data_IF_119421626735
#
_entry.id   IF_119421626735
#
_cell.length_a   1.000
_cell.length_b   1.000
_cell.length_c   1.000
_cell.angle_alpha   90.00
_cell.angle_beta   90.00
_cell.angle_gamma   90.00
#
_symmetry.space_group_name_H-M   'P 1'
#
loop_
_entity.id
_entity.type
_entity.pdbx_description
1 polymer ?
#
# COMPACT_ATOMS: atom_id res chain seq x y z
N UNK A 1 22.69 6.04 1.28
CA UNK A 1 21.22 6.29 2.16
C UNK A 1 21.31 5.19 3.57
N UNK A 2 20.32 5.13 4.10
CA UNK A 2 20.12 4.36 5.19
C UNK A 2 18.65 3.98 5.79
N UNK A 3 18.13 2.94 5.79
CA UNK A 3 17.16 2.51 6.73
C UNK A 3 17.44 1.56 7.59
N UNK A 4 16.59 1.44 8.59
CA UNK A 4 16.55 1.38 9.70
C UNK A 4 15.01 0.75 10.69
N UNK A 5 15.06 -0.75 10.36
CA UNK A 5 13.84 -1.06 10.99
C UNK A 5 14.13 -2.37 11.75
N UNK A 6 14.14 -1.51 13.49
CA UNK A 6 14.65 -2.72 14.37
C UNK A 6 14.15 -4.19 14.79
N UNK A 7 13.05 -3.67 14.50
CA UNK A 7 11.94 -5.08 14.68
C UNK A 7 12.34 -6.15 13.39
N UNK A 8 12.70 -7.07 14.00
CA UNK A 8 12.96 -8.54 12.75
C UNK A 8 11.86 -8.69 12.53
N UNK A 9 10.43 -9.05 13.28
CA UNK A 9 9.04 -9.44 12.50
C UNK A 9 8.65 -8.02 11.53
N UNK A 10 8.62 -6.81 11.70
CA UNK A 10 8.36 -5.69 10.99
C UNK A 10 8.77 -5.79 9.96
N UNK A 11 10.68 -5.80 9.98
CA UNK A 11 11.44 -6.10 8.68
C UNK A 11 10.94 -7.07 7.79
N UNK A 12 10.81 -7.71 8.50
CA UNK A 12 10.19 -9.17 7.39
C UNK A 12 8.99 -9.30 6.99
N UNK A 13 8.37 -8.70 7.84
CA UNK A 13 6.47 -8.04 6.85
C UNK A 13 6.76 -7.21 6.18
N UNK A 14 7.42 -5.76 6.43
CA UNK A 14 7.75 -4.87 5.34
C UNK A 14 8.57 -5.78 3.88
N UNK A 15 9.53 -6.73 4.44
CA UNK A 15 10.01 -7.48 2.62
C UNK A 15 9.10 -7.85 2.16
N UNK A 16 8.02 -9.01 2.93
CA UNK A 16 6.91 -8.99 2.55
C UNK A 16 5.68 -8.33 1.59
N UNK A 17 5.48 -7.19 2.18
CA UNK A 17 4.64 -6.33 1.24
C UNK A 17 5.75 -5.81 -0.20
N UNK A 18 7.05 -5.69 0.24
CA UNK A 18 7.65 -5.08 -0.55
C UNK A 18 8.12 -6.35 -1.86
N UNK A 19 7.91 -7.54 -1.54
CA UNK A 19 7.86 -8.76 -2.14
C UNK A 19 6.89 -9.25 -2.89
N UNK A 20 5.57 -8.98 -2.59
CA UNK A 20 4.19 -8.68 -3.22
C UNK A 20 4.17 -7.56 -4.29
N UNK A 21 4.59 -6.91 -4.15
CA UNK A 21 4.96 -5.46 -4.89
C UNK A 21 5.68 -5.46 -6.48
N UNK A 22 6.61 -6.41 -6.00
CA UNK A 22 8.19 -6.66 -6.69
C UNK A 22 7.42 -7.45 -7.91
N UNK A 23 6.34 -8.26 -6.99
CA UNK A 23 5.49 -9.65 -7.91
C UNK A 23 4.56 -9.21 -8.80
N UNK A 24 3.40 -8.28 -7.97
CA UNK A 24 2.70 -7.93 -9.08
C UNK A 24 3.45 -6.59 -10.62
N UNK A 25 5.01 -5.95 -10.29
CA UNK A 25 5.46 -4.96 -10.95
C UNK A 25 6.89 -5.14 -10.73
N UNK A 26 7.54 -5.59 -11.98
CA UNK A 26 8.99 -5.82 -11.38
C UNK A 26 9.83 -4.45 -11.45
N UNK A 27 9.12 -3.39 -12.24
CA UNK A 27 9.76 -2.25 -12.21
C UNK A 27 9.16 -1.42 -11.02
N UNK A 28 8.63 -1.50 -10.02
CA UNK A 28 7.83 -0.90 -9.58
C UNK A 28 9.24 -0.36 -8.43
N UNK A 29 8.37 1.25 -7.94
CA UNK A 29 9.40 2.21 -7.21
C UNK A 29 8.65 1.80 -5.92
N UNK A 30 9.36 2.16 -4.91
CA UNK A 30 9.33 2.09 -3.70
C UNK A 30 9.42 3.52 -2.92
N UNK A 31 8.57 4.79 -2.64
CA UNK A 31 8.51 5.96 -1.90
C UNK A 31 8.61 5.62 -0.36
N UNK A 32 9.69 5.77 0.42
CA UNK A 32 10.16 5.69 2.03
C UNK A 32 9.82 6.83 2.08
N UNK A 33 8.61 7.00 3.33
CA UNK A 33 8.62 8.48 4.17
C UNK A 33 8.97 8.08 5.43
N UNK A 34 10.06 9.18 6.27
CA UNK A 34 10.04 8.92 7.91
C UNK A 34 8.88 9.88 8.11
N UNK A 35 8.30 9.26 9.40
CA UNK A 35 7.01 9.74 10.07
C UNK A 35 7.30 9.51 11.66
N UNK A 36 8.40 10.04 12.22
CA UNK A 36 8.94 10.79 13.36
C UNK A 36 9.24 8.84 14.29
N UNK A 37 9.76 8.24 14.15
CA UNK A 37 10.09 6.63 14.11
C UNK A 37 9.13 5.88 13.79
N UNK A 38 8.61 5.80 12.42
CA UNK A 38 7.87 5.25 11.71
C UNK A 38 8.73 5.42 10.52
N UNK A 39 8.82 4.46 9.42
CA UNK A 39 9.30 4.35 8.08
C UNK A 39 7.75 3.92 7.45
N UNK A 40 7.38 4.74 6.66
CA UNK A 40 5.83 4.82 6.06
C UNK A 40 6.60 4.58 4.38
N UNK A 41 6.54 2.89 3.13
CA UNK A 41 6.52 3.20 2.34
C UNK A 41 5.07 3.06 1.74
N UNK A 42 5.28 3.49 -0.03
CA UNK A 42 4.16 3.74 -0.67
C UNK A 42 4.46 3.48 -2.11
N UNK A 43 4.27 2.48 -2.35
CA UNK A 43 4.27 2.09 -4.25
C UNK A 43 3.01 1.74 -4.99
N UNK A 44 2.89 2.02 -5.82
CA UNK A 44 1.85 2.02 -7.33
C UNK A 44 1.73 0.67 -7.69
N UNK A 45 0.91 0.27 -7.74
CA UNK A 45 0.27 -1.12 -8.52
C UNK A 45 -0.24 -0.85 -10.01
N UNK A 46 0.00 -2.39 -10.80
CA UNK A 46 -1.21 -1.89 -11.86
C UNK A 46 -2.17 -1.83 -11.97
N UNK A 47 -2.63 -1.66 -10.91
CA UNK A 47 -4.09 -1.40 -11.15
C UNK A 47 -4.68 -0.23 -10.90
N UNK A 48 -3.64 1.08 -10.67
CA UNK A 48 -3.60 2.27 -10.46
C UNK A 48 -4.59 2.77 -9.13
N UNK A 49 -3.81 1.86 -8.05
CA UNK A 49 -4.01 2.18 -6.47
C UNK A 49 -2.88 1.88 -5.81
N UNK A 50 -2.32 2.83 -4.95
CA UNK A 50 -1.24 2.76 -3.95
C UNK A 50 -1.38 1.69 -3.01
N UNK A 51 -0.25 1.18 -3.07
CA UNK A 51 0.22 0.11 -1.45
C UNK A 51 0.53 0.74 -0.55
N UNK A 52 0.27 0.97 0.61
CA UNK A 52 1.04 1.68 1.46
C UNK A 52 1.69 0.63 2.96
N UNK A 53 2.22 0.87 3.66
CA UNK A 53 2.77 -0.25 4.80
C UNK A 53 3.75 0.96 5.71
N UNK A 54 3.43 0.92 7.44
CA UNK A 54 3.76 1.39 8.18
C UNK A 54 4.66 0.35 9.15
N UNK A 55 6.09 0.56 9.71
CA UNK A 55 6.43 -0.04 10.99
C UNK A 55 7.56 1.00 11.64
N UNK A 56 8.07 0.54 12.98
CA UNK A 56 8.60 1.47 14.09
C UNK A 56 9.78 1.21 12.91
N UNK A 57 10.47 2.57 12.58
CA UNK A 57 12.07 2.62 11.75
C UNK A 57 12.26 4.05 11.79
N UNK A 58 13.44 4.64 10.93
CA UNK A 58 13.52 5.61 10.21
C UNK A 58 13.96 5.29 8.79
N UNK A 59 14.65 6.11 8.03
CA UNK A 59 14.74 6.46 6.69
C UNK A 59 15.54 7.92 6.39
N UNK A 60 16.76 7.72 5.76
CA UNK A 60 17.50 8.85 5.17
C UNK A 60 18.17 8.99 4.48
N UNK A 61 17.53 9.72 3.26
CA UNK A 61 16.85 10.75 3.74
C UNK A 61 15.23 10.66 4.19
N UNK A 62 14.79 11.60 5.09
CA UNK A 62 13.21 11.53 5.29
C UNK A 62 12.08 10.88 4.31
N UNK A 63 12.58 11.63 3.21
CA UNK A 63 11.70 11.51 2.07
C UNK A 63 12.75 10.70 0.61
N UNK A 64 12.91 9.47 0.51
CA UNK A 64 13.19 9.28 -0.88
C UNK A 64 12.77 7.93 -1.54
N UNK A 65 12.82 7.77 -2.88
CA UNK A 65 12.23 6.74 -3.71
C UNK A 65 13.17 5.94 -4.12
N UNK A 66 13.07 4.59 -4.03
CA UNK A 66 14.12 3.82 -4.11
C UNK A 66 13.47 2.34 -5.60
N UNK A 67 13.62 1.80 -6.43
CA UNK A 67 13.78 0.35 -7.19
C UNK A 67 13.55 -0.49 -5.84
N UNK A 68 11.99 -1.36 -6.25
CA UNK A 68 11.32 -2.06 -5.11
C UNK A 68 12.23 -3.62 -4.73
N UNK A 69 13.31 -3.94 -5.99
CA UNK A 69 14.05 -4.77 -6.43
C UNK A 69 15.23 -4.35 -5.14
N UNK A 70 15.75 -3.21 -4.51
CA UNK A 70 16.78 -3.09 -4.10
C UNK A 70 16.43 -2.91 -2.60
N UNK A 71 15.01 -2.68 -1.85
CA UNK A 71 14.45 -2.62 -1.23
C UNK A 71 14.53 -3.83 -0.76
N UNK A 72 14.07 -4.33 -1.15
CA UNK A 72 13.49 -6.09 -1.44
C UNK A 72 14.86 -6.82 -0.61
N UNK A 73 15.56 -6.60 -1.55
CA UNK A 73 16.94 -7.14 -0.98
C UNK A 73 17.88 -6.90 0.13
N UNK A 74 17.60 -5.35 0.32
CA UNK A 74 18.12 -4.28 1.35
C UNK A 74 17.39 -4.71 2.93
N UNK A 75 16.32 -4.88 2.86
CA UNK A 75 15.17 -5.63 4.22
C UNK A 75 15.58 -7.09 4.21
N UNK A 76 16.08 -8.26 3.45
CA UNK A 76 16.54 -9.45 2.99
C UNK A 76 17.89 -9.23 4.32
N UNK A 77 18.72 -8.79 4.49
CA UNK A 77 19.85 -9.01 5.13
C UNK A 77 19.62 -8.73 6.66
N UNK A 78 20.20 -10.10 7.13
CA UNK A 78 20.23 -10.97 8.66
C UNK A 78 21.03 -9.56 9.34
N UNK A 79 20.45 -9.08 10.46
CA UNK A 79 21.92 -9.23 11.51
C UNK A 79 22.27 -7.37 11.02
N UNK A 80 21.80 -6.70 10.20
CA UNK A 80 22.23 -5.60 10.11
C UNK A 80 21.07 -4.30 10.70
N UNK A 81 21.33 -3.70 12.06
CA UNK A 81 20.75 -2.62 12.23
C UNK A 81 20.06 -1.48 11.33
N UNK A 82 20.96 -1.37 10.22
CA UNK A 82 21.00 -0.48 9.35
C UNK A 82 21.37 -0.85 7.90
N UNK A 83 20.12 -0.35 7.12
CA UNK A 83 20.75 -1.12 5.50
C UNK A 83 20.71 -0.20 4.60
N UNK A 84 21.55 0.10 3.49
CA UNK A 84 20.95 0.95 1.83
C UNK A 84 19.88 0.65 1.53
N UNK A 85 18.99 1.20 1.14
CA UNK A 85 17.57 0.34 0.40
C UNK A 85 17.66 0.69 -1.03
N UNK A 86 19.16 0.89 -1.19
CA UNK A 86 19.20 1.10 -3.23
C UNK A 86 19.28 2.94 -3.41
N UNK A 87 19.60 2.72 -4.89
CA UNK A 87 19.90 4.12 -5.39
C UNK A 87 18.57 5.07 -5.71
N UNK A 88 18.71 6.02 -5.44
CA UNK A 88 17.70 7.11 -5.20
C UNK A 88 16.94 7.33 -7.12
N UNK A 89 15.32 7.28 -7.07
CA UNK A 89 14.83 7.53 -8.55
C UNK A 89 14.26 8.18 -8.09
N UNK A 90 14.11 9.16 -7.47
CA UNK A 90 12.66 10.40 -6.82
C UNK A 90 12.13 11.01 -8.06
N UNK A 91 12.69 11.23 -8.97
CA UNK A 91 11.91 11.22 -10.60
C UNK A 91 10.82 10.26 -10.85
N UNK A 92 11.33 9.07 -10.67
CA UNK A 92 10.66 7.91 -11.14
C UNK A 92 8.96 8.08 -10.87
N UNK A 93 9.15 8.67 -9.54
CA UNK A 93 7.83 8.54 -8.82
C UNK A 93 6.35 9.67 -9.37
N UNK A 94 5.40 9.01 -9.67
CA UNK A 94 4.17 9.56 -10.33
C UNK A 94 2.83 10.14 -9.41
N UNK A 95 2.80 9.52 -8.04
CA UNK A 95 1.51 9.74 -7.69
C UNK A 95 1.32 10.80 -6.66
N UNK A 96 0.01 11.41 -6.46
CA UNK A 96 -0.41 12.07 -4.78
C UNK A 96 0.08 11.47 -4.03
N UNK A 97 0.25 11.83 -2.97
CA UNK A 97 0.34 10.92 -1.21
C UNK A 97 -1.32 11.96 -0.55
N UNK A 98 -1.74 10.35 0.28
CA UNK A 98 -2.78 11.24 0.77
C UNK A 98 -2.22 11.95 2.01
N UNK A 99 -2.93 12.75 2.58
CA UNK A 99 -2.45 13.85 3.98
C UNK A 99 -2.10 12.91 4.96
N UNK A 100 -1.80 13.79 5.81
CA UNK A 100 -1.27 13.48 7.25
C UNK A 100 -2.48 13.41 8.28
N UNK A 101 -3.77 13.75 7.56
CA UNK A 101 -5.29 13.53 8.32
C UNK A 101 -5.72 12.43 8.41
N UNK A 102 -6.85 12.33 9.54
CA UNK A 102 -7.04 10.91 10.38
C UNK A 102 -7.67 10.40 9.27
N UNK A 103 -7.90 9.25 9.26
CA UNK A 103 -9.11 8.41 8.68
C UNK A 103 -10.37 8.17 9.29
N UNK A 104 -11.32 8.40 8.56
CA UNK A 104 -12.79 7.95 9.24
C UNK A 104 -13.28 6.66 8.67
N UNK A 105 -13.82 5.66 10.21
CA UNK A 105 -14.11 4.37 9.51
C UNK A 105 -15.37 4.53 8.71
N UNK A 106 -15.51 3.21 7.99
CA UNK A 106 -16.46 3.96 6.99
C UNK A 106 -17.54 2.46 7.09
N UNK A 107 -16.50 1.37 6.95
CA UNK A 107 -17.41 -0.35 7.42
C UNK A 107 -16.23 -1.07 7.28
N UNK A 108 -16.65 -2.42 6.79
CA UNK A 108 -15.70 -3.36 6.55
C UNK A 108 -16.24 -4.17 5.31
N UNK A 109 -15.47 -5.03 4.30
CA UNK A 109 -15.51 -5.10 3.64
C UNK A 109 -15.46 -7.13 3.94
N UNK A 110 -16.41 -8.07 3.97
CA UNK A 110 -16.06 -9.55 3.57
C UNK A 110 -14.96 -10.20 3.11
N UNK A 111 -14.33 -10.95 3.44
CA UNK A 111 -13.09 -11.48 2.98
C UNK A 111 -13.68 -12.71 1.46
N UNK A 112 -14.58 -13.35 2.01
CA UNK A 112 -15.31 -14.24 0.88
C UNK A 112 -15.37 -12.82 -0.31
N UNK A 113 -16.55 -11.68 0.19
CA UNK A 113 -16.63 -10.57 -1.25
C UNK A 113 -15.40 -10.14 -2.03
N UNK A 114 -14.29 -10.12 -1.40
CA UNK A 114 -13.08 -9.83 -2.48
C UNK A 114 -12.77 -11.10 -2.89
N UNK A 115 -12.76 -11.84 -2.83
CA UNK A 115 -12.97 -13.33 -4.06
C UNK A 115 -13.76 -13.07 -4.82
N UNK A 116 -14.93 -12.99 -4.29
CA UNK A 116 -16.37 -12.84 -5.35
C UNK A 116 -15.97 -11.72 -6.37
N UNK A 117 -15.62 -10.94 -5.81
CA UNK A 117 -15.12 -9.48 -6.93
C UNK A 117 -14.52 -9.73 -8.20
N UNK A 118 -13.26 -10.29 -7.31
CA UNK A 118 -11.82 -11.48 -8.06
C UNK A 118 -12.36 -12.29 -9.23
N UNK A 119 -13.27 -13.39 -8.87
CA UNK A 119 -13.97 -14.41 -10.06
C UNK A 119 -14.66 -13.39 -10.70
N UNK A 120 -15.49 -12.26 -10.78
CA UNK A 120 -16.30 -11.72 -11.35
C UNK A 120 -15.76 -10.76 -12.49
N UNK A 121 -14.90 -9.73 -12.14
CA UNK A 121 -14.06 -9.16 -12.59
C UNK A 121 -13.22 -8.74 -13.28
N UNK A 122 -13.26 -8.41 -14.65
CA UNK A 122 -12.71 -8.33 -16.19
C UNK A 122 -11.97 -7.28 -16.48
N UNK A 123 -10.66 -7.04 -17.17
CA UNK A 123 -10.64 -5.76 -16.83
C UNK A 123 -11.32 -4.72 -17.33
N UNK A 124 -12.51 -4.79 -17.91
CA UNK A 124 -13.23 -3.45 -18.69
C UNK A 124 -13.70 -3.36 -17.34
N UNK A 125 -13.93 -3.93 -16.00
CA UNK A 125 -14.98 -3.47 -15.41
C UNK A 125 -14.05 -3.02 -13.47
N UNK A 126 -12.67 -2.84 -14.00
CA UNK A 126 -11.96 -2.17 -13.05
C UNK A 126 -12.54 -1.11 -11.88
N UNK A 127 -13.48 -0.88 -12.84
CA UNK A 127 -13.96 0.90 -12.48
C UNK A 127 -15.17 1.17 -11.75
N UNK A 128 -15.73 -0.27 -12.17
CA UNK A 128 -16.92 0.15 -11.56
C UNK A 128 -16.98 -0.17 -10.35
N UNK A 129 -18.08 0.06 -9.65
CA UNK A 129 -18.14 0.10 -8.27
C UNK A 129 -18.53 -1.63 -7.75
N UNK A 130 -18.02 -2.04 -7.09
CA UNK A 130 -17.81 -3.66 -6.52
C UNK A 130 -18.10 -3.58 -5.00
N UNK A 131 -18.00 -2.55 -4.46
CA UNK A 131 -18.42 -2.21 -2.88
C UNK A 131 -19.00 -0.83 -2.77
N UNK A 132 -20.16 -0.58 -1.28
CA UNK A 132 -20.33 0.48 -1.37
C UNK A 132 -20.86 0.43 0.60
N UNK A 133 -20.26 1.53 1.05
CA UNK A 133 -20.39 1.44 2.53
C UNK A 133 -20.49 2.82 2.90
N UNK A 134 -21.15 3.29 4.12
CA UNK A 134 -21.29 4.73 4.44
C UNK A 134 -21.12 6.10 3.41
N UNK A 135 -22.30 5.29 2.24
CA UNK A 135 -21.67 6.36 0.97
C UNK A 135 -20.46 6.59 0.10
N UNK A 136 -19.55 5.71 0.47
CA UNK A 136 -18.28 5.43 -0.11
C UNK A 136 -18.06 4.08 -1.16
N UNK A 137 -17.76 4.57 -1.82
CA UNK A 137 -18.35 3.32 -3.52
C UNK A 137 -16.33 2.95 -3.66
N UNK A 138 -16.38 1.99 -3.65
CA UNK A 138 -15.30 1.53 -3.58
C UNK A 138 -15.16 0.32 -5.17
N UNK A 139 -13.97 0.79 -6.37
CA UNK A 139 -14.34 0.22 -7.41
C UNK A 139 -13.40 -1.10 -7.15
N UNK A 140 -13.50 -1.75 -8.15
CA UNK A 140 -13.01 -3.71 -8.30
C UNK A 140 -11.91 -3.28 -8.42
N UNK A 141 -11.44 -2.41 -8.90
CA UNK A 141 -9.59 -2.81 -8.69
C UNK A 141 -9.02 -2.46 -7.57
N UNK A 142 -9.54 -1.65 -6.55
CA UNK A 142 -9.38 -1.72 -4.76
C UNK A 142 -9.05 -2.65 -4.35
N UNK A 143 -10.00 -4.20 -4.12
CA UNK A 143 -10.34 -5.57 -4.37
C UNK A 143 -9.47 -6.47 -5.35
N UNK A 144 -9.17 -5.95 -6.34
CA UNK A 144 -8.56 -6.65 -7.13
C UNK A 144 -6.81 -6.50 -6.67
N UNK A 145 -6.68 -5.11 -6.10
CA UNK A 145 -5.29 -4.80 -5.66
C UNK A 145 -4.95 -6.02 -4.44
N UNK A 146 -6.15 -5.66 -3.50
CA UNK A 146 -5.97 -6.29 -2.29
C UNK A 146 -5.69 -7.67 -2.60
N UNK A 147 -6.86 -8.32 -3.25
CA UNK A 147 -6.38 -9.68 -3.66
C UNK A 147 -4.97 -10.34 -4.13
N UNK A 148 -4.50 -9.10 -5.12
CA UNK A 148 -2.76 -9.29 -5.81
C UNK A 148 -1.87 -9.19 -4.97
N UNK A 149 -2.24 -8.60 -3.43
CA UNK A 149 -1.32 -8.64 -2.58
C UNK A 149 -1.33 -9.70 -1.70
N UNK A 150 -2.31 -10.62 -2.08
CA UNK A 150 -2.68 -12.12 -1.76
C UNK A 150 -3.49 -11.73 0.06
N UNK A 151 -4.09 -10.72 0.28
CA UNK A 151 -4.61 -10.01 0.85
C UNK A 151 -6.61 -10.23 1.27
N UNK A 152 -7.28 -10.90 2.19
CA UNK A 152 -6.85 -11.12 3.42
C UNK A 152 -6.38 -12.44 3.40
N UNK A 153 -5.45 -12.87 3.99
CA UNK A 153 -4.81 -14.28 4.37
C UNK A 153 -5.63 -15.40 4.50
N UNK A 154 -6.03 -16.58 4.26
CA UNK A 154 -6.85 -16.85 4.15
C UNK A 154 -7.49 -18.07 5.50
N UNK A 155 -6.49 -18.08 6.02
CA UNK A 155 -6.58 -18.49 7.33
C UNK A 155 -7.17 -17.36 8.52
N UNK A 156 -8.17 -17.88 8.84
CA UNK A 156 -9.19 -16.79 9.78
C UNK A 156 -9.36 -15.73 9.77
N UNK A 157 -9.50 -15.54 8.02
CA UNK A 157 -10.01 -13.64 7.28
C UNK A 157 -10.25 -12.89 7.62
N UNK A 158 -9.96 -11.99 8.45
CA UNK A 158 -10.94 -10.78 9.03
C UNK A 158 -11.48 -10.00 7.68
N UNK A 159 -12.35 -8.95 8.34
CA UNK A 159 -13.13 -8.30 7.16
C UNK A 159 -12.13 -7.12 6.84
N UNK A 160 -11.52 -6.64 5.73
CA UNK A 160 -11.25 -5.79 5.17
C UNK A 160 -11.89 -4.62 5.57
N UNK A 161 -11.34 -3.79 6.24
CA UNK A 161 -11.69 -2.42 7.27
C UNK A 161 -11.28 -1.00 5.81
N UNK A 162 -12.39 -0.31 5.97
CA UNK A 162 -12.84 0.44 4.49
C UNK A 162 -12.61 1.68 5.69
N UNK A 163 -11.90 2.75 5.51
CA UNK A 163 -11.84 3.98 5.61
C UNK A 163 -11.75 4.85 4.48
N UNK A 164 -12.04 6.26 4.66
CA UNK A 164 -12.01 6.98 4.30
C UNK A 164 -11.21 8.49 4.66
N UNK A 165 -11.24 9.70 3.86
CA UNK A 165 -10.70 11.05 4.72
C UNK A 165 -11.25 12.06 3.45
N UNK A 166 -12.30 11.37 2.94
CA UNK A 166 -13.22 12.88 1.79
C UNK A 166 -12.54 12.61 0.39
N UNK A 167 -11.28 12.93 0.57
CA UNK A 167 -10.56 12.44 -0.94
C UNK A 167 -9.87 11.35 -1.58
N UNK A 168 -9.66 10.87 -0.48
CA UNK A 168 -9.29 8.71 -0.27
C UNK A 168 -9.83 8.08 0.52
N UNK A 169 -9.45 7.01 -0.40
CA UNK A 169 -10.05 5.75 -0.03
C UNK A 169 -8.75 4.53 0.78
N UNK A 170 -9.21 4.14 2.06
CA UNK A 170 -8.27 2.88 2.17
C UNK A 170 -8.82 1.65 2.64
N UNK A 171 -8.02 0.60 2.31
CA UNK A 171 -8.59 -0.57 3.13
C UNK A 171 -7.03 -1.31 3.30
N UNK A 172 -7.69 -1.31 4.42
CA UNK A 172 -6.50 -2.45 5.55
C UNK A 172 -7.20 -3.80 5.71
N UNK A 173 -6.23 -4.42 4.67
CA UNK A 173 -6.49 -6.16 4.74
C UNK A 173 -4.88 -6.53 5.04
N UNK A 174 -3.84 -6.08 4.96
CA UNK A 174 -2.53 -6.54 4.89
C UNK A 174 -1.89 -6.82 6.67
N UNK A 175 -0.54 -7.30 7.35
CA UNK A 175 -0.38 -7.39 7.96
C UNK A 175 -0.45 -6.67 9.29
N UNK A 176 -0.78 -6.68 10.37
CA UNK A 176 -1.51 -5.72 11.29
C UNK A 176 -0.01 -4.91 12.11
N UNK A 177 0.90 -6.05 11.99
CA UNK A 177 2.12 -5.72 12.28
C UNK A 177 2.72 -4.15 11.72
N UNK A 178 2.05 -4.47 10.14
CA UNK A 178 2.94 -3.36 9.78
C UNK A 178 2.09 -2.39 8.88
N UNK A 179 0.62 -2.29 9.23
CA UNK A 179 -0.71 -1.57 9.29
C UNK A 179 -0.67 -1.53 7.66
N UNK A 180 -0.58 -2.61 6.84
CA UNK A 180 -0.62 -2.52 5.62
C UNK A 180 -2.07 -2.19 4.67
N UNK A 181 -2.54 -1.41 3.87
CA UNK A 181 -3.13 -1.12 3.15
C UNK A 181 -2.87 -0.52 1.64
N UNK A 182 -4.26 -0.88 0.94
CA UNK A 182 -4.36 -0.51 -0.33
C UNK A 182 -5.07 0.90 -0.22
N UNK A 183 -4.79 2.11 -1.22
CA UNK A 183 -4.89 3.48 -0.48
C UNK A 183 -5.32 3.85 -2.22
N UNK A 184 -6.58 4.40 -2.85
CA UNK A 184 -7.08 5.40 -3.92
C UNK A 184 -7.48 6.68 -3.62
N UNK A 185 -7.28 7.55 -4.61
CA UNK A 185 -8.05 8.60 -4.54
C UNK A 185 -9.58 8.26 -5.01
N UNK A 186 -10.56 9.51 -4.47
CA UNK A 186 -11.77 9.09 -4.69
C UNK A 186 -12.05 9.43 -5.67
N UNK A 187 -11.65 10.97 -6.63
CA UNK A 187 -11.82 11.94 -7.35
C UNK A 187 -10.70 11.85 -8.95
N UNK A 188 -10.82 12.17 -9.69
CA UNK A 188 -9.67 13.19 -10.43
C UNK A 188 -10.04 14.41 -9.86
N UNK A 189 -9.01 15.05 -9.64
CA UNK A 189 -9.13 16.92 -9.68
C UNK A 189 -9.80 17.13 -11.32
N UNK A 190 -11.24 17.95 -11.46
CA UNK A 190 -11.66 18.36 -12.12
C UNK A 190 -10.90 19.77 -12.24
N UNK A 191 -10.27 19.78 -13.34
CA UNK A 191 -9.29 20.76 -13.73
C UNK A 191 -9.86 22.08 -13.58
N UNK A 192 -9.76 23.21 -12.81
CA UNK A 192 -10.17 24.54 -12.74
C UNK A 192 -9.71 24.98 -13.33
N UNK A 193 -10.73 24.91 -15.00
CA UNK A 193 -10.03 25.90 -15.64
C UNK A 193 -10.45 27.28 -15.15
N UNK A 194 -9.32 27.92 -14.58
CA UNK A 194 -9.26 29.62 -14.24
C UNK A 194 -8.57 29.90 -15.13
#
# INVERSE_FOLDING_TARGET
>A
MTLAVPGAADRAALADVVGRVVRLDAAAVVRLRDRGGRVVLWAGTPFDVLVTAAAPGSVMPADVTVPGSDLLAALGVVDAPEVDPGTAVDDRWRGDLPGEGPWRAVGAIPAGEVDAVVGRTGPAALDETAWEAGGVRVPARCLVAVAGMGWPEQAGALPVALADDGSWLRLEAGPASVHAAIVRRRRPRLALLT
#
